data_IF_161617490077
#
_entry.id   IF_161617490077
#
_cell.length_a   1.000
_cell.length_b   1.000
_cell.length_c   1.000
_cell.angle_alpha   90.00
_cell.angle_beta   90.00
_cell.angle_gamma   90.00
#
_symmetry.space_group_name_H-M   'P 1'
#
loop_
_entity.id
_entity.type
_entity.pdbx_description
1 polymer ?
#
# COMPACT_ATOMS: atom_id res chain seq x y z
N UNK A 1 18.79 17.81 -22.80
CA UNK A 1 19.35 18.68 -21.82
C UNK A 1 19.24 18.19 -20.17
N UNK A 2 20.44 18.68 -19.48
CA UNK A 2 19.88 18.08 -18.12
C UNK A 2 18.96 18.56 -17.53
N UNK A 3 17.99 17.96 -17.04
CA UNK A 3 16.77 18.27 -15.88
C UNK A 3 17.50 18.77 -14.81
N UNK A 4 17.17 19.95 -14.19
CA UNK A 4 18.12 20.52 -13.07
C UNK A 4 17.26 19.55 -12.18
N UNK A 5 18.35 19.02 -11.39
CA UNK A 5 18.40 17.55 -10.10
C UNK A 5 17.30 18.70 -8.44
N UNK A 6 16.29 18.65 -8.40
CA UNK A 6 15.72 19.48 -7.16
C UNK A 6 16.50 19.36 -6.26
N UNK A 7 16.96 20.11 -5.22
CA UNK A 7 18.18 19.44 -4.42
C UNK A 7 17.09 20.06 -2.61
N UNK A 8 16.28 20.71 -2.94
CA UNK A 8 15.55 20.93 -1.18
C UNK A 8 14.38 20.32 -1.32
N UNK A 9 13.59 19.72 0.20
CA UNK A 9 12.90 19.40 0.47
C UNK A 9 11.60 19.82 -0.13
N UNK A 10 10.59 18.81 -0.76
CA UNK A 10 9.46 18.84 -1.07
C UNK A 10 8.38 20.19 -0.50
N UNK A 11 8.52 21.30 -1.06
CA UNK A 11 7.35 22.29 -0.55
C UNK A 11 6.45 22.28 -0.02
N UNK A 12 5.93 22.14 1.44
CA UNK A 12 5.32 21.96 2.17
C UNK A 12 3.74 22.89 1.52
N UNK A 13 3.69 23.48 0.79
CA UNK A 13 2.96 24.45 0.16
C UNK A 13 2.64 23.87 -1.04
N UNK A 14 3.09 22.65 -1.76
CA UNK A 14 2.22 22.24 -2.86
C UNK A 14 1.16 21.33 -2.86
N UNK A 15 0.54 21.10 -3.59
CA UNK A 15 -0.33 20.01 -3.27
C UNK A 15 0.21 18.38 -3.84
N UNK A 16 -0.56 17.66 -2.81
CA UNK A 16 -0.25 16.45 -2.42
C UNK A 16 -1.63 15.72 -3.70
N UNK A 17 -1.06 14.86 -4.82
CA UNK A 17 -2.37 13.97 -5.27
C UNK A 17 -1.93 12.34 -4.41
N UNK A 18 -3.37 11.97 -3.93
CA UNK A 18 -3.11 10.62 -3.65
C UNK A 18 -3.92 9.73 -4.45
N UNK A 19 -3.37 9.14 -4.84
CA UNK A 19 -4.36 7.87 -5.94
C UNK A 19 -5.29 7.05 -4.82
N UNK A 20 -6.15 6.04 -4.81
CA UNK A 20 -6.66 5.21 -3.97
C UNK A 20 -7.24 5.95 -2.76
N UNK A 21 -7.47 7.45 -2.49
CA UNK A 21 -7.91 8.17 -1.54
C UNK A 21 -9.12 7.99 -0.71
N UNK A 22 -9.80 7.53 -1.66
CA UNK A 22 -11.25 6.05 -1.08
C UNK A 22 -10.72 4.59 -0.19
N UNK A 23 -9.48 4.38 -0.82
CA UNK A 23 -8.54 2.97 -0.12
C UNK A 23 -8.39 3.61 1.82
N UNK A 24 -8.20 2.17 2.05
CA UNK A 24 -7.78 1.85 3.24
C UNK A 24 -6.30 2.61 3.88
N UNK A 25 -5.27 2.68 3.05
CA UNK A 25 -4.20 3.48 3.88
C UNK A 25 -4.22 4.85 2.87
N UNK A 26 -4.98 4.97 1.56
CA UNK A 26 -5.36 6.29 1.13
C UNK A 26 -5.66 7.41 2.32
N UNK A 27 -7.04 6.94 2.53
CA UNK A 27 -7.59 7.55 3.48
C UNK A 27 -6.94 8.25 4.85
N UNK A 28 -6.44 7.28 5.47
CA UNK A 28 -5.85 7.82 6.31
C UNK A 28 -3.98 8.54 6.20
N UNK A 29 -3.67 8.48 4.78
CA UNK A 29 -2.16 9.20 4.71
C UNK A 29 -3.23 11.13 4.10
N UNK A 30 -4.49 11.12 3.69
CA UNK A 30 -4.93 12.09 3.45
C UNK A 30 -5.39 12.77 4.64
N UNK A 31 -5.80 12.03 5.80
CA UNK A 31 -6.26 12.69 6.93
C UNK A 31 -4.95 12.97 7.67
N UNK A 32 -4.01 12.18 7.83
CA UNK A 32 -2.88 13.08 8.62
C UNK A 32 -2.81 14.06 7.59
N UNK A 33 -1.83 14.25 6.77
CA UNK A 33 -1.37 15.38 5.46
C UNK A 33 -2.68 16.66 5.54
N UNK A 34 -4.05 16.86 5.88
CA UNK A 34 -4.49 17.18 6.34
C UNK A 34 -4.69 18.06 7.76
N UNK A 35 -4.11 17.09 8.72
CA UNK A 35 -3.88 17.60 9.99
C UNK A 35 -2.66 18.40 9.88
N UNK A 36 -1.33 17.81 9.17
CA UNK A 36 -0.71 18.48 9.11
C UNK A 36 -1.04 20.22 8.48
N UNK A 37 -1.84 20.55 7.46
CA UNK A 37 -2.10 21.90 7.24
C UNK A 37 -1.90 21.90 5.56
N UNK A 38 -1.69 20.59 4.98
CA UNK A 38 -1.26 20.33 3.83
C UNK A 38 -2.56 20.58 2.75
N UNK A 39 -2.31 20.78 1.63
CA UNK A 39 -3.73 20.92 0.65
C UNK A 39 -3.06 19.27 -0.37
N UNK A 40 -4.50 18.39 -0.34
CA UNK A 40 -4.51 16.90 -0.44
C UNK A 40 -5.65 17.01 -1.75
N UNK A 41 -5.20 16.72 -2.86
CA UNK A 41 -6.08 16.10 -3.73
C UNK A 41 -6.34 14.50 -3.84
N UNK A 42 -7.51 13.93 -3.85
CA UNK A 42 -7.75 12.33 -4.00
C UNK A 42 -8.23 11.90 -5.35
N UNK A 43 -7.94 10.77 -5.73
CA UNK A 43 -8.37 10.24 -6.84
C UNK A 43 -8.80 8.83 -6.58
N UNK A 44 -10.01 8.34 -6.84
CA UNK A 44 -10.43 7.01 -6.67
C UNK A 44 -11.81 6.87 -7.83
N UNK A 45 -11.94 5.51 -8.23
CA UNK A 45 -13.22 5.49 -8.76
C UNK A 45 -14.26 4.63 -8.32
N UNK A 46 -14.27 4.35 -6.89
CA UNK A 46 -14.96 4.02 -5.93
C UNK A 46 -15.90 2.62 -6.63
N UNK A 47 -14.79 1.83 -7.04
CA UNK A 47 -15.38 0.26 -7.23
C UNK A 47 -15.75 -0.11 -6.77
N UNK A 48 -16.28 -1.31 -7.35
CA UNK A 48 -17.55 -2.17 -6.51
C UNK A 48 -16.83 -3.92 -6.04
N UNK A 49 -15.16 -3.19 -6.14
CA UNK A 49 -14.46 -4.71 -5.41
C UNK A 49 -14.74 -5.50 -4.51
N UNK A 50 -14.92 -4.31 -3.37
CA UNK A 50 -15.99 -4.74 -1.92
C UNK A 50 -16.99 -3.30 -1.69
N UNK A 51 -17.75 -3.54 -0.91
CA UNK A 51 -18.73 -2.75 -0.68
C UNK A 51 -18.13 -0.86 -0.33
N UNK A 52 -18.67 -0.80 -1.84
CA UNK A 52 -18.65 1.11 -1.88
C UNK A 52 -19.00 1.86 -0.62
N UNK A 53 -19.87 1.11 0.07
CA UNK A 53 -20.26 2.11 0.94
C UNK A 53 -19.18 2.58 2.18
N UNK A 54 -18.42 1.68 2.33
CA UNK A 54 -17.19 1.78 3.47
C UNK A 54 -16.43 2.63 2.81
N UNK A 55 -16.32 2.74 1.62
CA UNK A 55 -16.00 3.80 0.57
C UNK A 55 -15.95 5.46 0.84
N UNK A 56 -17.04 5.56 0.55
CA UNK A 56 -18.03 6.53 0.75
C UNK A 56 -18.19 7.02 2.29
N UNK A 57 -17.94 6.09 2.93
CA UNK A 57 -17.93 6.18 4.83
C UNK A 57 -16.21 7.41 4.83
N UNK A 58 -15.47 6.55 4.50
CA UNK A 58 -13.67 6.74 4.68
C UNK A 58 -14.15 8.38 4.14
N UNK A 59 -14.31 8.51 2.54
CA UNK A 59 -14.81 10.02 1.60
C UNK A 59 -14.97 10.41 2.56
N UNK A 60 -16.47 10.50 3.34
CA UNK A 60 -17.50 11.41 3.77
C UNK A 60 -16.40 11.95 5.42
N UNK A 61 -15.46 11.32 5.95
CA UNK A 61 -14.73 12.10 7.01
C UNK A 61 -13.49 13.48 6.63
N UNK A 62 -13.24 13.23 5.19
CA UNK A 62 -12.46 14.39 4.87
C UNK A 62 -13.23 15.52 4.00
N UNK A 63 -14.79 15.06 3.27
CA UNK A 63 -15.10 15.64 2.16
C UNK A 63 -15.06 17.51 2.78
N UNK A 64 -15.46 17.79 3.86
CA UNK A 64 -16.20 18.98 4.59
C UNK A 64 -14.87 19.61 5.22
N UNK A 65 -13.28 19.09 4.59
CA UNK A 65 -11.87 19.63 5.31
C UNK A 65 -11.80 20.94 3.78
N UNK A 66 -11.12 22.16 3.94
CA UNK A 66 -11.42 22.92 3.05
C UNK A 66 -10.58 22.77 1.64
N UNK A 67 -8.89 22.16 2.44
CA UNK A 67 -7.78 21.49 2.07
C UNK A 67 -7.57 20.45 1.24
N UNK A 68 -9.05 19.72 0.90
CA UNK A 68 -9.29 18.76 0.46
C UNK A 68 -10.28 18.57 -0.81
N UNK A 69 -10.18 17.96 -1.85
CA UNK A 69 -10.81 17.47 -3.08
C UNK A 69 -10.90 16.21 -3.12
N UNK A 70 -12.09 15.68 -3.80
CA UNK A 70 -11.50 14.35 -4.78
C UNK A 70 -12.13 13.76 -5.62
N UNK A 71 -11.81 13.43 -6.38
CA UNK A 71 -12.49 13.05 -8.20
C UNK A 71 -12.28 11.45 -7.94
N UNK A 72 -13.61 11.76 -8.76
CA UNK A 72 -14.08 10.29 -9.14
C UNK A 72 -13.55 9.39 -10.59
N UNK A 73 -12.22 9.31 -10.71
CA UNK A 73 -11.42 9.05 -11.84
C UNK A 73 -11.12 7.67 -11.80
N UNK A 74 -10.82 6.72 -12.94
CA UNK A 74 -10.61 5.60 -13.02
C UNK A 74 -8.91 5.92 -13.82
N UNK A 75 -7.99 5.08 -12.80
CA UNK A 75 -6.41 5.26 -13.30
C UNK A 75 -6.16 4.84 -14.50
N UNK A 76 -7.25 3.62 -15.39
CA UNK A 76 -7.27 3.46 -17.08
C UNK A 76 -7.55 4.51 -17.60
N UNK A 77 -8.49 5.58 -17.35
CA UNK A 77 -9.42 7.09 -17.85
C UNK A 77 -7.83 7.79 -18.32
N UNK A 78 -7.24 7.40 -19.51
CA UNK A 78 -6.04 8.30 -19.94
C UNK A 78 -6.31 9.64 -19.59
N UNK A 79 -7.47 10.23 -20.71
CA UNK A 79 -7.71 11.39 -21.04
C UNK A 79 -8.11 12.57 -19.45
N UNK A 80 -9.16 12.10 -18.31
CA UNK A 80 -9.53 12.42 -17.19
C UNK A 80 -8.23 12.55 -16.72
N UNK A 81 -7.18 11.40 -16.44
CA UNK A 81 -6.14 11.71 -15.47
C UNK A 81 -5.46 12.56 -16.19
N UNK A 82 -4.87 12.89 -17.60
CA UNK A 82 -4.19 13.87 -17.77
C UNK A 82 -4.89 15.19 -17.84
N UNK A 83 -6.11 15.61 -17.35
CA UNK A 83 -6.95 16.83 -17.37
C UNK A 83 -6.37 17.30 -15.96
N UNK A 84 -7.05 16.26 -15.22
CA UNK A 84 -6.71 16.35 -13.93
C UNK A 84 -5.12 16.57 -13.52
N UNK A 85 -4.44 16.45 -14.06
CA UNK A 85 -2.86 16.44 -13.56
C UNK A 85 -2.32 18.22 -13.86
N UNK A 86 -3.31 18.41 -14.97
CA UNK A 86 -3.39 19.87 -15.99
C UNK A 86 -3.68 20.67 -14.71
N UNK A 87 -5.35 20.58 -13.73
CA UNK A 87 -5.58 21.41 -13.27
C UNK A 87 -5.35 21.27 -12.23
N UNK A 88 -4.48 20.10 -11.54
CA UNK A 88 -3.87 20.22 -9.79
C UNK A 88 -2.65 20.51 -9.87
N UNK A 89 -1.39 19.83 -10.61
CA UNK A 89 -0.32 20.28 -10.76
C UNK A 89 0.28 19.73 -9.60
N UNK A 90 -0.07 18.54 -9.38
CA UNK A 90 0.93 18.25 -7.70
C UNK A 90 2.16 18.18 -7.70
N UNK A 91 2.49 18.58 -7.03
CA UNK A 91 4.24 18.63 -6.55
C UNK A 91 4.70 16.94 -5.99
N UNK A 92 3.94 16.34 -5.54
CA UNK A 92 4.10 15.22 -4.65
C UNK A 92 3.00 14.32 -4.88
N UNK A 93 2.93 13.09 -5.72
CA UNK A 93 2.03 12.01 -6.17
C UNK A 93 2.24 10.72 -5.05
N UNK A 94 1.34 10.59 -4.18
CA UNK A 94 1.52 9.14 -3.81
C UNK A 94 0.72 7.96 -4.49
N UNK A 95 0.96 6.94 -5.58
CA UNK A 95 0.08 6.25 -5.89
C UNK A 95 -0.34 5.17 -5.34
N UNK A 96 -1.29 4.97 -4.42
CA UNK A 96 -2.10 3.61 -4.05
C UNK A 96 -3.38 3.14 -4.69
N UNK A 97 -3.94 3.65 -5.57
CA UNK A 97 -4.66 3.48 -6.56
C UNK A 97 -4.47 2.16 -7.46
N UNK A 98 -5.21 0.91 -6.79
CA UNK A 98 -4.76 -0.34 -7.87
C UNK A 98 -6.12 -1.31 -7.69
N UNK A 99 -5.67 -2.43 -8.92
CA UNK A 99 -6.84 -3.71 -8.39
C UNK A 99 -6.28 -4.45 -7.52
N UNK A 100 -6.60 -4.72 -6.20
CA UNK A 100 -5.79 -4.89 -5.12
C UNK A 100 -6.37 -6.69 -5.20
N UNK A 101 -5.75 -7.54 -4.23
CA UNK A 101 -5.95 -8.82 -4.03
C UNK A 101 -5.57 -9.53 -4.96
N UNK A 102 -4.47 -10.94 -4.03
CA UNK A 102 -3.63 -11.93 -4.83
C UNK A 102 -5.35 -12.93 -5.71
N UNK A 103 -6.02 -13.12 -4.94
CA UNK A 103 -6.89 -14.18 -5.10
C UNK A 103 -7.60 -13.83 -6.27
N UNK A 104 -8.30 -12.71 -6.56
CA UNK A 104 -8.83 -12.26 -7.61
C UNK A 104 -8.72 -11.81 -8.84
N UNK A 105 -7.11 -11.66 -8.90
CA UNK A 105 -6.68 -11.57 -10.23
C UNK A 105 -6.01 -12.93 -10.66
N UNK A 106 -6.51 -13.99 -10.09
CA UNK A 106 -6.41 -15.56 -11.04
C UNK A 106 -8.19 -15.86 -11.64
N UNK A 107 -9.12 -14.84 -10.93
CA UNK A 107 -10.33 -14.40 -11.82
C UNK A 107 -10.48 -13.51 -12.84
N UNK A 108 -10.43 -12.59 -12.66
CA UNK A 108 -10.07 -10.89 -13.11
C UNK A 108 -9.11 -10.29 -13.44
N UNK A 109 -7.87 -11.48 -14.21
CA UNK A 109 -7.06 -10.64 -14.70
C UNK A 109 -6.63 -9.12 -15.78
N UNK A 110 -7.74 -9.35 -16.22
CA UNK A 110 -7.64 -8.23 -17.16
C UNK A 110 -7.76 -6.93 -15.94
N UNK A 111 -8.81 -6.98 -14.98
CA UNK A 111 -8.95 -5.65 -14.48
C UNK A 111 -7.80 -5.11 -13.60
N UNK A 112 -6.36 -6.20 -13.12
CA UNK A 112 -5.37 -5.82 -12.95
C UNK A 112 -4.41 -5.16 -14.29
N UNK A 113 -4.24 -5.62 -15.32
CA UNK A 113 -3.74 -4.86 -16.52
C UNK A 113 -4.42 -3.77 -16.60
N UNK A 114 -5.35 -3.18 -16.86
CA UNK A 114 -6.08 -2.16 -16.76
C UNK A 114 -5.51 -1.19 -16.06
N UNK A 115 -5.91 -1.37 -14.15
CA UNK A 115 -5.67 -1.08 -13.48
C UNK A 115 -4.39 -0.58 -13.08
N UNK A 116 -3.68 -1.57 -12.80
CA UNK A 116 -2.25 -1.38 -12.49
C UNK A 116 -0.71 -1.42 -13.51
N UNK A 117 -1.21 -1.88 -14.43
CA UNK A 117 -0.57 -1.43 -15.45
C UNK A 117 -0.76 -0.13 -16.77
N UNK A 118 -1.86 -0.35 -17.08
CA UNK A 118 -1.81 1.14 -17.52
C UNK A 118 -2.52 2.18 -17.52
N UNK A 119 -3.15 2.19 -15.91
CA UNK A 119 -3.35 3.14 -15.20
C UNK A 119 -2.21 3.51 -14.88
N UNK A 120 -1.47 2.32 -14.07
CA UNK A 120 0.37 3.32 -13.97
C UNK A 120 1.16 3.92 -14.68
N UNK A 121 0.80 3.44 -16.15
CA UNK A 121 1.75 4.24 -17.09
C UNK A 121 0.53 6.09 -17.39
N UNK A 122 -0.64 5.79 -16.93
CA UNK A 122 -0.98 7.45 -16.85
C UNK A 122 -0.50 8.22 -15.98
N UNK A 123 -0.14 7.85 -15.25
CA UNK A 123 0.39 8.05 -13.98
C UNK A 123 2.27 8.67 -13.86
N UNK A 124 2.59 7.68 -14.31
CA UNK A 124 4.10 8.04 -15.13
C UNK A 124 4.20 9.61 -16.07
N UNK A 125 3.34 9.30 -16.52
CA UNK A 125 3.24 10.40 -17.91
C UNK A 125 2.97 11.70 -17.18
N UNK A 126 1.49 11.65 -16.40
CA UNK A 126 1.10 12.62 -15.82
C UNK A 126 2.23 13.33 -15.10
N UNK A 127 2.91 12.58 -14.40
CA UNK A 127 4.27 13.11 -13.71
C UNK A 127 5.56 13.64 -14.14
N UNK A 128 6.10 13.31 -15.48
CA UNK A 128 6.83 13.41 -15.99
C UNK A 128 6.69 14.90 -16.89
N UNK A 129 5.24 14.97 -17.30
CA UNK A 129 4.46 16.34 -18.37
C UNK A 129 4.77 17.38 -17.38
N UNK A 130 4.58 17.44 -15.69
CA UNK A 130 4.29 18.40 -14.78
C UNK A 130 5.41 18.48 -13.79
N UNK A 131 6.69 17.75 -13.86
CA UNK A 131 7.75 17.30 -13.44
C UNK A 131 7.22 17.59 -12.00
N UNK A 132 6.72 16.30 -11.43
CA UNK A 132 6.39 16.31 -10.23
C UNK A 132 8.10 15.80 -9.35
N UNK A 133 7.94 16.54 -8.22
CA UNK A 133 9.32 16.73 -7.85
C UNK A 133 9.69 14.64 -7.09
N UNK A 134 8.24 14.51 -6.84
CA UNK A 134 8.20 12.61 -6.16
C UNK A 134 7.34 11.67 -6.22
N UNK A 135 7.40 11.03 -6.89
CA UNK A 135 6.14 9.85 -7.09
C UNK A 135 6.68 8.79 -6.14
N UNK A 136 5.48 8.72 -5.07
CA UNK A 136 5.56 7.32 -4.17
C UNK A 136 4.62 6.25 -4.64
N UNK A 137 4.68 5.20 -4.91
CA UNK A 137 4.11 4.28 -5.56
C UNK A 137 3.66 2.93 -4.96
N UNK A 138 2.62 2.32 -4.61
CA UNK A 138 2.82 1.19 -3.57
C UNK A 138 2.87 0.23 -5.24
N UNK A 139 4.16 -0.98 -4.20
CA UNK A 139 4.57 -2.52 -4.88
C UNK A 139 3.71 -2.88 -3.75
N UNK A 140 4.17 -4.22 -3.41
CA UNK A 140 3.70 -5.70 -3.06
C UNK A 140 4.90 -6.38 -2.35
N UNK A 141 4.80 -7.11 -1.02
CA UNK A 141 5.45 -8.42 -0.38
C UNK A 141 4.93 -9.09 -1.73
N UNK A 142 3.93 -9.44 -2.33
CA UNK A 142 3.59 -10.26 -3.42
C UNK A 142 4.76 -11.00 -4.29
N UNK A 143 5.43 -9.62 -4.78
CA UNK A 143 6.29 -9.27 -5.69
C UNK A 143 7.93 -10.85 -5.34
N UNK A 144 7.66 -10.90 -4.01
CA UNK A 144 8.57 -12.35 -3.57
C UNK A 144 8.38 -13.19 -4.04
N UNK A 145 7.34 -13.39 -4.22
CA UNK A 145 6.78 -15.03 -4.94
C UNK A 145 7.49 -16.03 -4.26
N UNK A 146 8.36 -16.99 -5.36
CA UNK A 146 8.44 -18.43 -4.81
C UNK A 146 10.35 -17.93 -3.38
N UNK A 147 10.03 -16.80 -3.54
CA UNK A 147 11.79 -16.51 -2.60
C UNK A 147 11.54 -17.27 -1.23
N UNK A 148 12.11 -17.79 -1.14
CA UNK A 148 12.23 -18.74 0.39
C UNK A 148 13.31 -18.31 1.45
N UNK A 149 13.72 -17.42 1.04
CA UNK A 149 14.74 -16.44 1.93
C UNK A 149 14.11 -15.28 2.87
N UNK A 150 13.93 -15.62 4.08
CA UNK A 150 13.44 -14.77 5.24
C UNK A 150 14.80 -13.99 6.09
N UNK A 151 15.02 -12.71 6.52
CA UNK A 151 13.61 -11.55 6.52
C UNK A 151 13.88 -11.27 4.70
N UNK A 152 12.72 -11.03 3.85
CA UNK A 152 12.72 -10.30 2.33
C UNK A 152 13.41 -8.76 2.15
N UNK A 153 14.61 -9.39 1.36
CA UNK A 153 15.06 -7.97 1.34
C UNK A 153 14.94 -7.33 -0.22
N UNK A 154 14.91 -5.87 0.11
CA UNK A 154 14.90 -5.28 -1.53
C UNK A 154 15.72 -5.75 -2.40
N UNK A 155 16.84 -5.96 -2.18
CA UNK A 155 17.82 -6.41 -3.34
C UNK A 155 17.87 -8.04 -3.44
N UNK A 156 16.53 -8.62 -3.09
CA UNK A 156 16.59 -10.20 -3.70
C UNK A 156 15.91 -10.06 -5.15
N UNK A 157 16.05 -10.93 -5.58
CA UNK A 157 16.03 -11.24 -7.20
C UNK A 157 14.36 -11.41 -6.77
N UNK A 158 13.42 -11.04 -7.88
CA UNK A 158 11.58 -10.74 -7.81
C UNK A 158 11.21 -11.73 -9.08
N UNK A 159 11.51 -12.39 -9.47
CA UNK A 159 11.93 -12.97 -10.97
C UNK A 159 10.48 -14.14 -11.05
N UNK A 160 10.45 -14.25 -10.12
CA UNK A 160 9.00 -15.95 -10.12
C UNK A 160 7.82 -15.41 -9.10
N UNK A 161 7.07 -14.40 -9.58
CA UNK A 161 5.99 -13.88 -9.13
C UNK A 161 5.02 -15.20 -9.03
N UNK A 162 3.99 -15.84 -8.32
CA UNK A 162 2.51 -16.70 -8.01
C UNK A 162 1.74 -16.05 -8.41
N UNK A 163 1.57 -15.03 -8.60
CA UNK A 163 -0.22 -14.82 -9.05
C UNK A 163 0.63 -13.02 -10.14
N UNK A 164 -0.61 -13.16 -11.24
CA UNK A 164 -0.88 -12.52 -11.77
C UNK A 164 -0.72 -10.57 -10.87
N UNK A 165 -1.09 -10.48 -9.85
CA UNK A 165 -1.30 -9.17 -9.29
C UNK A 165 0.40 -9.04 -8.85
N UNK A 166 0.77 -9.85 -8.41
CA UNK A 166 2.60 -9.30 -8.17
C UNK A 166 3.24 -9.38 -9.27
N UNK A 167 2.98 -10.32 -10.19
CA UNK A 167 3.47 -9.66 -12.05
C UNK A 167 3.36 -8.61 -12.57
N UNK A 168 2.16 -7.88 -12.02
CA UNK A 168 1.71 -6.14 -12.15
C UNK A 168 2.16 -5.12 -11.26
N UNK A 169 2.64 -5.78 -10.34
CA UNK A 169 3.69 -5.07 -8.96
C UNK A 169 4.88 -4.83 -9.46
N UNK A 170 5.31 -6.14 -9.63
CA UNK A 170 6.93 -5.96 -10.23
C UNK A 170 7.24 -5.21 -11.75
N UNK A 171 5.79 -5.37 -12.79
CA UNK A 171 5.75 -4.27 -13.87
C UNK A 171 5.86 -2.65 -13.99
N UNK A 172 5.24 -2.68 -12.32
CA UNK A 172 5.07 -1.14 -11.71
C UNK A 172 6.35 -0.86 -11.58
N UNK A 173 7.55 -1.86 -10.79
CA UNK A 173 8.72 -1.33 -10.38
C UNK A 173 9.98 -0.99 -11.55
N UNK A 174 9.47 -1.98 -12.58
CA UNK A 174 10.51 -1.40 -13.87
C UNK A 174 10.20 -0.44 -14.77
N UNK A 175 8.73 0.14 -15.02
CA UNK A 175 8.12 1.15 -15.11
C UNK A 175 8.47 2.02 -14.52
N UNK A 176 8.70 2.36 -13.48
CA UNK A 176 8.99 3.89 -12.75
C UNK A 176 10.48 3.77 -12.23
N UNK A 177 11.15 2.68 -12.11
CA UNK A 177 12.88 2.39 -12.83
C UNK A 177 13.14 3.25 -14.20
N UNK A 178 12.49 3.02 -15.37
CA UNK A 178 12.97 3.44 -16.68
C UNK A 178 12.08 5.02 -16.80
N UNK A 179 10.85 5.64 -16.07
CA UNK A 179 10.94 6.56 -15.85
C UNK A 179 12.21 7.80 -14.96
N UNK A 180 12.38 7.47 -14.37
CA UNK A 180 13.37 7.80 -12.90
C UNK A 180 14.93 7.66 -13.73
N UNK A 181 15.35 6.85 -14.86
CA UNK A 181 16.40 7.05 -15.75
C UNK A 181 16.31 7.78 -16.84
N UNK A 182 15.51 7.45 -17.50
CA UNK A 182 15.18 8.22 -19.17
C UNK A 182 14.77 9.88 -18.43
N UNK A 183 14.15 9.84 -17.58
CA UNK A 183 13.17 11.64 -17.29
C UNK A 183 13.67 12.35 -16.43
N UNK A 184 14.35 11.33 -15.16
CA UNK A 184 15.37 11.99 -14.16
C UNK A 184 13.95 12.16 -13.06
N UNK A 185 12.76 11.38 -13.33
CA UNK A 185 11.66 11.23 -12.50
C UNK A 185 11.93 10.53 -10.95
N UNK A 186 12.18 11.77 -9.81
CA UNK A 186 12.17 10.85 -8.31
C UNK A 186 11.28 10.30 -8.27
N UNK A 187 11.04 8.53 -7.91
CA UNK A 187 10.32 7.44 -7.58
C UNK A 187 10.87 6.85 -6.85
N UNK A 188 9.93 6.71 -5.73
CA UNK A 188 9.86 5.22 -4.41
C UNK A 188 9.03 4.14 -4.62
N UNK A 189 9.23 2.99 -4.88
CA UNK A 189 8.19 1.61 -4.47
C UNK A 189 8.34 1.27 -3.25
N UNK A 190 7.07 1.85 -2.79
CA UNK A 190 7.04 0.69 -1.09
C UNK A 190 6.63 -0.58 -1.56
N UNK A 191 6.94 -2.14 -1.14
CA UNK A 191 6.54 -3.11 -1.04
C UNK A 191 5.76 -3.61 0.49
N UNK A 192 4.65 -2.92 0.21
CA UNK A 192 3.72 -3.07 1.41
C UNK A 192 3.70 -4.63 1.52
N UNK A 193 3.77 -5.15 3.05
CA UNK A 193 3.14 -6.14 3.71
C UNK A 193 2.10 -6.06 4.20
N UNK A 194 1.51 -6.97 5.31
CA UNK A 194 0.07 -7.13 5.82
C UNK A 194 -0.31 -6.17 6.36
N UNK A 195 -0.99 -4.91 5.71
CA UNK A 195 -1.73 -3.87 6.55
C UNK A 195 -2.67 -3.96 7.16
N UNK A 196 -3.13 -3.57 8.61
CA UNK A 196 -3.92 -4.25 9.50
C UNK A 196 -4.53 -2.96 10.15
N UNK A 197 -6.09 -2.66 10.99
CA UNK A 197 -6.68 -1.45 11.93
C UNK A 197 -7.83 -1.27 11.07
N UNK A 198 -8.45 -0.29 12.07
CA UNK A 198 -9.71 0.71 11.69
C UNK A 198 -9.67 0.47 9.70
N UNK A 199 -10.95 1.01 10.15
CA UNK A 199 -11.15 1.47 8.60
C UNK A 199 -10.44 0.49 7.45
N UNK A 200 -10.26 -0.67 7.82
CA UNK A 200 -9.86 -1.83 6.76
C UNK A 200 -10.33 -2.22 5.84
N UNK A 201 -9.40 -3.13 5.03
CA UNK A 201 -10.02 -3.89 3.67
C UNK A 201 -11.13 -4.87 4.07
N UNK A 202 -12.52 -5.03 3.42
CA UNK A 202 -12.91 -6.18 4.06
C UNK A 202 -12.69 -7.69 3.32
N UNK A 203 -11.59 -7.94 2.26
CA UNK A 203 -10.99 -8.89 1.58
C UNK A 203 -10.10 -9.21 2.51
N UNK A 204 -9.52 -8.75 3.50
CA UNK A 204 -8.46 -9.31 4.50
C UNK A 204 -8.97 -9.69 5.78
N UNK A 205 -7.91 -10.84 6.03
CA UNK A 205 -8.32 -11.97 6.94
C UNK A 205 -8.73 -11.54 8.56
N UNK A 206 -8.16 -10.33 8.49
CA UNK A 206 -8.63 -9.68 10.38
C UNK A 206 -10.13 -9.51 10.01
N UNK A 207 -10.64 -9.03 9.17
CA UNK A 207 -11.77 -8.16 8.92
C UNK A 207 -13.03 -9.46 8.26
N UNK A 208 -12.45 -10.62 7.88
CA UNK A 208 -13.42 -11.91 7.71
C UNK A 208 -13.83 -12.37 8.84
N UNK A 209 -12.66 -12.86 9.58
CA UNK A 209 -12.25 -13.22 10.65
C UNK A 209 -13.58 -12.47 12.13
N UNK A 210 -13.22 -11.41 11.90
CA UNK A 210 -14.11 -10.41 13.11
C UNK A 210 -15.64 -10.38 12.99
N UNK A 211 -16.10 -10.49 11.22
CA UNK A 211 -17.12 -10.23 10.62
C UNK A 211 -17.91 -11.61 10.94
N UNK A 212 -17.29 -13.05 10.63
CA UNK A 212 -17.56 -14.06 11.02
C UNK A 212 -18.08 -14.76 12.38
N UNK A 213 -16.95 -13.65 13.10
CA UNK A 213 -17.31 -13.94 14.43
C UNK A 213 -18.45 -13.05 14.85
N UNK A 214 -18.80 -12.11 14.47
CA UNK A 214 -19.98 -10.93 15.04
C UNK A 214 -21.27 -12.38 14.14
N UNK A 215 -21.68 -12.55 13.59
CA UNK A 215 -22.24 -13.69 12.58
C UNK A 215 -22.36 -14.60 13.35
N UNK A 216 -21.41 -15.06 13.93
CA UNK A 216 -21.60 -16.59 14.25
C UNK A 216 -21.30 -17.88 13.81
N UNK A 217 -20.54 -17.32 12.72
CA UNK A 217 -19.79 -18.60 11.90
C UNK A 217 -18.84 -18.67 11.95
N UNK A 218 -18.46 -20.12 11.53
CA UNK A 218 -17.24 -20.41 12.00
C UNK A 218 -15.99 -19.75 10.85
N UNK A 219 -14.48 -19.61 11.29
CA UNK A 219 -13.73 -18.87 10.59
C UNK A 219 -12.53 -20.21 9.65
N UNK A 220 -12.19 -19.85 8.69
CA UNK A 220 -11.77 -20.27 8.07
C UNK A 220 -10.03 -20.05 8.28
N UNK A 221 -9.64 -21.20 8.54
CA UNK A 221 -8.12 -20.98 8.94
C UNK A 221 -7.00 -22.32 7.83
N UNK A 222 -6.50 -21.68 6.94
CA UNK A 222 -5.72 -22.12 5.78
C UNK A 222 -4.67 -22.57 6.25
N UNK A 223 -3.44 -23.60 5.36
CA UNK A 223 -3.00 -24.07 6.17
C UNK A 223 -3.08 -24.80 7.60
N UNK A 224 -4.04 -25.28 8.20
CA UNK A 224 -3.81 -25.62 9.28
C UNK A 224 -3.61 -24.62 10.47
N UNK A 225 -3.13 -23.47 10.32
CA UNK A 225 -2.63 -22.56 10.96
C UNK A 225 -1.35 -22.47 11.12
N UNK A 226 -0.80 -23.08 10.34
CA UNK A 226 0.75 -23.02 9.75
C UNK A 226 1.24 -22.10 9.29
N UNK A 227 1.10 -20.80 9.36
CA UNK A 227 1.00 -19.29 8.60
C UNK A 227 1.88 -18.47 9.86
N UNK A 228 2.76 -17.83 8.74
CA UNK A 228 3.44 -16.47 9.56
C UNK A 228 3.15 -15.29 8.63
N UNK A 229 2.66 -14.00 9.53
CA UNK A 229 2.43 -12.79 8.61
C UNK A 229 3.13 -11.93 9.32
N UNK A 230 3.65 -10.91 8.72
CA UNK A 230 4.20 -9.65 8.95
C UNK A 230 2.80 -8.34 8.53
N UNK A 231 2.44 -8.39 9.98
CA UNK A 231 1.14 -7.78 10.44
C UNK A 231 1.68 -6.19 10.66
N UNK A 232 1.51 -5.06 10.23
CA UNK A 232 1.72 -3.69 10.39
C UNK A 232 0.41 -2.46 10.87
N UNK A 233 0.36 -2.28 12.06
CA UNK A 233 -1.00 -1.29 12.06
C UNK A 233 -0.75 -0.17 10.88
N UNK A 234 -2.27 0.20 10.78
CA UNK A 234 -2.22 1.48 10.17
C UNK A 234 -1.13 2.56 9.98
N UNK A 235 -1.03 3.29 11.57
CA UNK A 235 -0.49 4.49 11.74
C UNK A 235 0.58 4.22 11.13
N UNK A 236 1.38 3.29 11.88
CA UNK A 236 3.07 2.77 11.91
C UNK A 236 2.94 2.88 9.87
N UNK A 237 2.36 2.50 9.11
CA UNK A 237 2.21 2.59 7.49
C UNK A 237 2.38 3.98 7.35
N UNK A 238 0.92 4.45 7.68
CA UNK A 238 0.70 5.96 7.29
C UNK A 238 2.22 7.09 7.67
N UNK A 239 2.43 6.64 9.17
CA UNK A 239 4.01 7.54 9.41
C UNK A 239 5.13 7.10 8.09
N UNK A 240 5.22 5.67 7.87
CA UNK A 240 6.37 5.42 6.92
C UNK A 240 5.95 6.02 5.16
N UNK A 241 4.93 5.53 4.96
CA UNK A 241 4.47 6.29 3.91
C UNK A 241 4.87 7.94 4.06
N UNK A 242 4.47 9.13 4.83
CA UNK A 242 4.71 10.49 4.97
C UNK A 242 5.72 10.50 4.95
N UNK A 243 6.89 10.06 5.56
CA UNK A 243 8.10 10.19 5.94
C UNK A 243 8.84 10.00 4.78
N UNK A 244 8.45 8.74 3.96
CA UNK A 244 9.24 8.57 2.41
C UNK A 244 8.87 9.58 1.29
N UNK A 245 7.27 10.05 1.94
CA UNK A 245 7.12 10.75 0.61
C UNK A 245 7.66 12.78 1.00
N UNK A 246 7.99 12.82 2.04
CA UNK A 246 8.60 14.06 1.80
C UNK A 246 10.48 14.09 1.62
N UNK A 247 10.64 12.90 1.42
CA UNK A 247 12.32 12.38 0.95
C UNK A 247 12.14 12.05 -0.11
N UNK A 248 12.54 12.85 -1.57
CA UNK A 248 12.61 12.28 -2.56
C UNK A 248 13.50 11.33 -3.21
N UNK A 249 13.71 10.10 -3.84
CA UNK A 249 14.41 9.54 -4.12
C UNK A 249 15.72 10.15 -5.09
N UNK A 250 17.14 9.61 -4.79
CA UNK A 250 18.51 10.37 -5.07
C UNK A 250 18.71 9.38 -5.61
N UNK A 251 20.15 9.83 -7.01
CA UNK A 251 20.62 8.41 -7.80
C UNK A 251 21.78 8.05 -6.18
N UNK A 252 21.74 6.67 -6.34
CA UNK A 252 22.82 6.33 -5.90
C UNK A 252 24.55 6.02 -6.64
N UNK A 253 24.96 7.04 -5.99
CA UNK A 253 26.54 7.14 -6.81
C UNK A 253 27.73 6.06 -6.78
N UNK A 254 27.37 5.20 -5.74
CA UNK A 254 28.43 3.95 -5.63
C UNK A 254 27.22 2.68 -6.51
N UNK A 255 26.44 3.36 -7.04
CA UNK A 255 25.35 1.94 -8.11
C UNK A 255 26.68 1.22 -9.08
N UNK A 256 26.87 0.11 -8.78
CA UNK A 256 28.13 -0.49 -9.59
C UNK A 256 27.07 -1.55 -10.57
N UNK A 257 27.05 -1.33 -12.22
CA UNK A 257 26.64 -2.00 -13.11
C UNK A 257 27.02 -3.40 -13.19
N UNK A 258 27.98 -3.22 -12.50
CA UNK A 258 28.67 -4.91 -13.01
C UNK A 258 27.96 -6.01 -11.91
N UNK A 259 27.57 -5.27 -10.84
CA UNK A 259 26.79 -5.62 -9.52
C UNK A 259 26.14 -5.10 -8.48
N UNK A 260 24.16 -5.13 -10.02
CA UNK A 260 23.33 -4.37 -9.51
C UNK A 260 22.52 -4.51 -8.42
N UNK A 261 22.09 -3.72 -7.26
CA UNK A 261 21.35 -3.49 -6.45
C UNK A 261 20.21 -3.18 -6.94
N UNK A 262 19.31 -4.10 -6.49
CA UNK A 262 18.00 -3.90 -7.24
C UNK A 262 16.66 -3.30 -6.35
N UNK A 263 17.60 -2.51 -4.98
CA UNK A 263 16.77 -1.70 -4.36
C UNK A 263 17.13 0.06 -4.86
N UNK A 264 18.12 0.16 -5.87
CA UNK A 264 18.94 1.56 -6.38
C UNK A 264 18.81 1.39 -7.34
N UNK A 265 19.64 2.44 -7.80
CA UNK A 265 19.73 2.66 -9.39
C UNK A 265 20.83 3.98 -8.99
N UNK A 266 21.58 3.92 -10.46
CA UNK A 266 21.96 5.26 -10.76
C UNK A 266 21.44 6.33 -10.94
N UNK A 267 20.20 6.31 -11.02
CA UNK A 267 19.06 7.64 -11.37
C UNK A 267 18.18 7.67 -9.68
N UNK A 268 17.08 8.66 -9.92
CA UNK A 268 16.69 8.89 -8.87
C UNK A 268 15.80 7.90 -8.41
N UNK A 269 15.65 6.53 -8.05
CA UNK A 269 14.86 5.76 -7.77
C UNK A 269 15.50 4.27 -6.69
N UNK A 270 14.16 4.33 -6.18
CA UNK A 270 14.72 3.27 -5.15
C UNK A 270 13.30 2.20 -4.63
N UNK A 271 13.66 1.25 -4.01
CA UNK A 271 12.58 0.02 -3.24
C UNK A 271 13.10 0.29 -1.46
N UNK A 272 11.96 0.13 -1.42
CA UNK A 272 12.11 -0.17 0.16
C UNK A 272 10.85 -0.86 0.24
N UNK A 273 11.29 -2.22 1.41
CA UNK A 273 10.11 -2.79 2.53
C UNK A 273 9.28 -1.73 3.44
N UNK A 274 7.54 -1.97 3.91
CA UNK A 274 6.99 -1.25 4.30
C UNK A 274 6.08 -2.28 5.55
N UNK A 275 6.75 -2.50 6.36
CA UNK A 275 6.37 -3.53 7.24
C UNK A 275 7.06 -3.50 8.83
N UNK A 276 6.35 -4.60 9.79
CA UNK A 276 6.69 -4.46 10.97
C UNK A 276 8.18 -5.10 11.59
N UNK A 277 8.35 -6.25 10.61
CA UNK A 277 9.80 -6.87 10.83
C UNK A 277 9.62 -7.87 12.22
N UNK A 278 8.55 -7.85 12.41
CA UNK A 278 8.21 -8.98 13.15
C UNK A 278 6.64 -9.75 13.23
N UNK A 279 6.98 -11.23 12.14
CA UNK A 279 6.48 -12.23 11.50
C UNK A 279 5.54 -12.91 13.05
N UNK A 280 3.86 -12.57 12.88
CA UNK A 280 3.01 -13.40 14.01
C UNK A 280 2.97 -14.26 13.50
N UNK A 281 2.54 -15.35 14.07
CA UNK A 281 1.80 -16.60 13.85
C UNK A 281 0.62 -16.65 13.87
N UNK A 282 -0.08 -17.17 12.52
CA UNK A 282 -1.57 -17.08 12.29
C UNK A 282 -2.64 -17.55 13.89
N UNK A 283 -2.34 -18.88 14.20
CA UNK A 283 -2.64 -18.91 15.54
C UNK A 283 -2.89 -18.15 16.57
N UNK A 284 -1.85 -17.55 16.95
CA UNK A 284 -1.87 -16.52 17.83
C UNK A 284 -2.25 -15.30 17.75
N UNK A 285 -2.29 -14.48 16.28
CA UNK A 285 -2.98 -13.39 15.73
C UNK A 285 -4.70 -14.08 16.12
N UNK A 286 -5.05 -15.71 15.91
CA UNK A 286 -6.74 -15.59 16.14
C UNK A 286 -6.95 -15.16 17.89
N UNK A 287 -6.29 -15.72 18.66
CA UNK A 287 -5.92 -15.82 20.12
C UNK A 287 -6.22 -14.48 20.64
N UNK A 288 -5.38 -13.69 19.71
CA UNK A 288 -5.34 -12.08 20.51
C UNK A 288 -6.55 -11.96 19.78
N UNK A 289 -7.39 -11.76 18.74
CA UNK A 289 -8.81 -11.32 18.01
C UNK A 289 -9.80 -12.01 18.95
N UNK A 290 -9.78 -13.18 19.53
CA UNK A 290 -10.52 -13.99 20.29
C UNK A 290 -10.79 -13.22 21.95
N UNK A 291 -9.46 -12.51 22.22
CA UNK A 291 -9.75 -11.95 23.44
C UNK A 291 -9.90 -10.62 22.83
N UNK A 292 -9.77 -9.84 22.13
CA UNK A 292 -10.21 -8.08 22.14
C UNK A 292 -11.42 -8.42 21.53
N UNK A 293 -12.58 -9.42 20.81
CA UNK A 293 -13.84 -9.91 20.55
C UNK A 293 -14.45 -9.91 22.59
N UNK A 294 -13.76 -10.82 23.55
CA UNK A 294 -14.46 -11.51 24.23
C UNK A 294 -14.65 -12.45 23.97
N UNK A 295 -14.64 -13.30 23.00
CA UNK A 295 -14.94 -14.86 22.84
C UNK A 295 -14.39 -15.37 22.12
N UNK A 296 -14.40 -17.07 21.86
CA UNK A 296 -13.72 -17.98 21.26
C UNK A 296 -14.22 -18.36 19.78
N UNK A 297 -14.08 -18.47 18.78
CA UNK A 297 -13.93 -18.79 17.26
C UNK A 297 -14.21 -20.22 16.99
N UNK A 298 -14.94 -20.47 16.19
CA UNK A 298 -15.21 -22.01 15.56
C UNK A 298 -14.52 -22.05 14.77
N UNK A 299 -13.30 -22.87 14.22
CA UNK A 299 -12.24 -22.94 13.90
C UNK A 299 -12.26 -23.70 12.53
N UNK A 300 -12.84 -23.28 11.55
CA UNK A 300 -12.64 -24.92 10.30
C UNK A 300 -11.06 -24.62 9.32
N UNK A 301 -10.34 -25.89 10.31
CA UNK A 301 -9.49 -26.37 9.61
C UNK A 301 -9.08 -26.06 8.00
N UNK A 302 -8.60 -25.38 6.87
CA UNK A 302 -8.33 -26.08 5.62
C UNK A 302 -7.00 -25.79 5.23
N UNK A 303 -6.53 -26.79 3.85
CA UNK A 303 -5.33 -26.95 3.44
C UNK A 303 -4.81 -25.45 2.87
N UNK A 304 -3.84 -25.24 2.44
CA UNK A 304 -3.39 -24.47 2.02
C UNK A 304 -4.29 -23.61 0.38
N UNK A 305 -4.15 -22.63 0.68
CA UNK A 305 -4.74 -22.21 -1.00
C UNK A 305 -3.74 -21.84 -1.80
N UNK A 306 -3.98 -21.78 -3.12
CA UNK A 306 -3.17 -21.56 -4.47
C UNK A 306 -3.17 -19.94 -4.18
N UNK A 307 -1.80 -19.46 -4.76
CA UNK A 307 -1.00 -18.22 -4.18
C UNK A 307 -0.70 -17.83 -3.05
N UNK A 308 -1.20 -18.60 -1.98
CA UNK A 308 -0.29 -18.41 -0.87
C UNK A 308 1.16 -18.54 -0.53
N UNK A 309 1.37 -17.86 0.63
CA UNK A 309 2.96 -18.34 0.79
C UNK A 309 2.63 -18.41 2.61
N UNK A 310 3.58 -19.65 2.72
CA UNK A 310 3.89 -19.91 4.51
C UNK A 310 4.02 -19.08 5.48
N UNK A 311 4.80 -17.84 4.86
CA UNK A 311 5.14 -17.07 5.77
C UNK A 311 6.13 -15.74 4.98
N UNK A 312 5.55 -14.79 5.98
CA UNK A 312 5.95 -12.95 5.09
C UNK A 312 6.66 -12.21 6.54
N UNK A 313 7.98 -11.97 6.11
CA UNK A 313 8.94 -11.11 6.73
C UNK A 313 9.94 -10.12 5.96
N UNK A 314 9.53 -9.03 6.54
CA UNK A 314 9.79 -7.84 6.05
C UNK A 314 11.75 -7.30 6.39
N UNK A 315 12.63 -6.90 5.94
CA UNK A 315 13.66 -5.95 6.20
C UNK A 315 13.02 -4.76 5.66
N UNK A 316 13.21 -3.79 6.92
CA UNK A 316 12.64 -2.66 6.88
C UNK A 316 13.92 -1.77 6.99
N UNK A 317 14.88 -2.41 7.37
CA UNK A 317 16.07 -1.53 7.54
C UNK A 317 16.65 -0.52 6.73
N UNK A 318 16.43 -0.28 5.24
CA UNK A 318 16.43 0.22 4.44
C UNK A 318 15.83 1.56 4.99
N UNK A 319 14.82 1.11 4.98
CA UNK A 319 13.05 2.36 5.30
C UNK A 319 13.58 3.12 6.41
N UNK A 320 14.17 1.86 7.34
CA UNK A 320 14.15 3.00 8.89
C UNK A 320 15.70 3.58 8.62
N UNK A 321 16.68 3.71 8.01
CA UNK A 321 17.57 4.39 7.95
C UNK A 321 17.49 5.44 7.00
N UNK A 322 16.58 5.55 6.10
CA UNK A 322 16.28 6.47 5.34
C UNK A 322 15.45 7.79 5.95
N UNK A 323 14.38 6.88 7.02
CA UNK A 323 13.36 8.07 7.43
C UNK A 323 13.76 7.87 8.54
N UNK A 324 14.30 7.04 9.48
CA UNK A 324 14.29 7.23 11.04
C UNK A 324 12.91 6.36 11.57
N UNK A 325 11.98 5.85 10.91
CA UNK A 325 10.60 5.25 10.92
C UNK A 325 10.89 3.87 11.31
N UNK A 326 10.24 2.99 12.52
CA UNK A 326 10.03 2.07 12.91
C UNK A 326 8.54 1.34 12.98
N UNK A 327 7.93 0.65 13.24
CA UNK A 327 7.00 0.36 13.60
C UNK A 327 6.95 -0.11 15.04
N UNK A 328 5.55 0.68 15.79
CA UNK A 328 5.89 0.35 17.47
C UNK A 328 4.60 -0.04 17.88
N UNK A 329 3.75 -0.31 17.33
CA UNK A 329 2.44 -1.12 17.50
C UNK A 329 2.18 -2.03 17.25
N UNK A 330 1.98 -2.89 19.02
CA UNK A 330 1.63 -4.00 18.90
C UNK A 330 0.46 -4.56 18.66
N UNK A 331 0.60 -6.00 18.52
CA UNK A 331 -0.23 -6.74 17.41
C UNK A 331 -1.89 -6.62 18.69
N UNK A 332 -1.57 -6.73 19.56
CA UNK A 332 -2.51 -6.68 20.93
C UNK A 332 -3.42 -5.51 21.05
N UNK A 333 -2.75 -4.02 20.70
CA UNK A 333 -3.23 -2.82 21.15
C UNK A 333 -4.12 -2.86 19.56
N UNK A 334 -3.26 -2.86 18.35
CA UNK A 334 -4.00 -2.63 17.20
C UNK A 334 -5.60 -3.12 16.43
N UNK A 335 -5.40 -4.37 17.20
CA UNK A 335 -6.51 -5.54 17.26
C UNK A 335 -7.60 -5.19 18.01
N UNK A 336 -7.05 -4.69 19.16
CA UNK A 336 -8.49 -3.99 20.20
C UNK A 336 -9.08 -2.33 19.36
N UNK A 337 -8.31 -1.76 18.97
CA UNK A 337 -8.59 -0.41 18.31
C UNK A 337 -9.37 -1.07 16.85
N UNK A 338 -8.99 -2.16 16.31
CA UNK A 338 -9.95 -2.42 15.26
C UNK A 338 -11.11 -3.18 15.67
N UNK A 339 -11.54 -3.99 16.72
CA UNK A 339 -12.38 -4.50 16.89
C UNK A 339 -13.50 -3.67 17.25
N UNK A 340 -13.09 -2.26 18.67
CA UNK A 340 -13.99 -1.50 18.88
C UNK A 340 -14.23 -0.61 17.72
N UNK A 341 -13.63 -0.15 16.51
CA UNK A 341 -13.83 0.60 15.49
C UNK A 341 -15.12 -0.27 14.58
N UNK A 342 -14.95 -1.60 14.35
CA UNK A 342 -15.67 -2.26 13.84
C UNK A 342 -17.10 -2.83 14.58
N UNK A 343 -17.10 -2.74 15.82
CA UNK A 343 -18.43 -2.50 16.37
C UNK A 343 -19.23 -1.20 16.12
N UNK A 344 -18.60 -0.33 16.43
CA UNK A 344 -18.96 1.42 16.44
C UNK A 344 -19.31 1.47 15.01
N UNK A 345 -18.74 0.93 13.68
CA UNK A 345 -19.32 1.12 12.64
C UNK A 345 -20.32 0.29 12.01
N UNK A 346 -20.76 -1.07 12.72
CA UNK A 346 -21.87 -2.09 12.37
C UNK A 346 -23.12 -1.87 13.55
N UNK A 347 -22.65 -1.43 14.45
CA UNK A 347 -23.77 -0.67 15.68
C UNK A 347 -23.69 -2.01 16.40
N UNK A 348 -23.05 -3.01 16.74
CA UNK A 348 -22.57 -4.49 17.49
C UNK A 348 -22.79 -3.92 18.49
N UNK A 349 -23.47 -3.91 19.37
CA UNK A 349 -23.51 -3.39 20.96
C UNK A 349 -22.68 -5.00 21.31
N UNK A 350 -22.20 -4.64 22.68
CA UNK A 350 -21.36 -5.04 23.51
C UNK A 350 -22.15 -6.47 24.20
#
# INVERSE_FOLDING_TARGET
MPVPVATDPTPADGVHLITGSAGYIGIHLAERWLQEGRRVVGLDNLNDYYDPSLKEARLARLTQHPSFANFRIGLEDRDAVAELFDAVKPAVVVNLAAQAGVRYSLENPRAYTDSNVSGFMNILEGCRDHAVSHLVYASSSSVYGLNAKAPFAVGDTVDHPISHYAATKKANELMAHTYSHLYGLPATGLRFFTVYGPWGRPDMAYYKFTKAFFEGQPIQVYNHGKMRRDFTYIDDIVEGVAAVADRPARPNQQWDPANPDSGTSSAPYRLQNIGNNNPIELMRFIETLETAIGRKAEKQMLPMQPGDVQSTYADIEPLAADTGVRPTTQIEEGLERFVHWFRDYYGIRA
#
